data_IF_554424806946
#
_entry.id   IF_554424806946
#
_cell.length_a   1.000
_cell.length_b   1.000
_cell.length_c   1.000
_cell.angle_alpha   90.00
_cell.angle_beta   90.00
_cell.angle_gamma   90.00
#
_symmetry.space_group_name_H-M   'P 1'
#
loop_
_entity.id
_entity.type
_entity.pdbx_description
1 polymer ?
#
# COMPACT_ATOMS: atom_id res chain seq x y z
N UNK A 1 -0.36 14.53 -33.12
CA UNK A 1 -1.18 13.68 -31.51
C UNK A 1 -0.13 12.59 -31.11
N UNK A 2 0.95 13.74 -29.82
CA UNK A 2 2.03 13.10 -28.86
C UNK A 2 1.42 11.68 -28.52
N UNK A 3 0.89 10.51 -28.74
CA UNK A 3 0.41 9.06 -27.62
C UNK A 3 1.55 9.07 -26.85
N UNK A 4 0.92 9.61 -25.49
CA UNK A 4 1.71 9.25 -24.51
C UNK A 4 1.81 7.73 -23.91
N UNK A 5 2.90 6.96 -23.89
CA UNK A 5 2.95 5.80 -23.39
C UNK A 5 2.04 5.54 -22.15
N UNK A 6 1.27 4.72 -22.51
CA UNK A 6 0.34 4.27 -21.36
C UNK A 6 1.05 3.31 -20.32
N UNK A 7 0.55 3.42 -18.96
CA UNK A 7 1.27 2.68 -17.88
C UNK A 7 1.30 1.79 -17.67
N UNK A 8 2.41 1.15 -17.60
CA UNK A 8 2.76 -0.10 -17.70
C UNK A 8 2.77 -0.75 -15.64
N UNK A 9 2.21 -1.98 -15.43
CA UNK A 9 1.88 -2.37 -14.46
C UNK A 9 3.06 -3.10 -13.46
N UNK A 10 3.92 -3.44 -14.28
CA UNK A 10 5.70 -3.20 -14.10
C UNK A 10 6.45 -2.90 -13.59
N UNK A 11 6.02 -1.36 -14.34
CA UNK A 11 7.71 -0.07 -13.80
C UNK A 11 7.01 0.59 -12.25
N UNK A 12 7.53 -0.49 -11.17
CA UNK A 12 7.22 0.34 -9.61
C UNK A 12 8.32 -0.32 -9.01
N UNK A 13 7.94 0.74 -7.57
CA UNK A 13 9.53 -0.17 -6.69
C UNK A 13 8.12 0.34 -5.27
N UNK A 14 8.66 -1.02 -4.24
CA UNK A 14 7.68 -0.67 -3.37
C UNK A 14 8.63 -0.82 -1.78
N UNK A 15 8.17 0.21 -0.93
CA UNK A 15 9.46 -0.93 0.29
C UNK A 15 9.41 0.45 1.36
N UNK A 16 10.17 0.07 2.35
CA UNK A 16 10.17 0.45 3.44
C UNK A 16 12.05 0.73 4.15
N UNK A 17 11.75 1.59 4.79
CA UNK A 17 12.99 1.98 5.23
C UNK A 17 13.41 0.92 6.96
N UNK A 18 12.28 0.41 7.52
CA UNK A 18 12.59 -0.78 8.62
C UNK A 18 12.29 -2.35 8.32
N UNK A 19 11.78 -2.28 6.90
CA UNK A 19 11.80 -3.91 6.34
C UNK A 19 12.06 -3.75 4.84
N UNK A 20 13.71 -3.68 5.23
CA UNK A 20 14.48 -3.45 4.02
C UNK A 20 14.89 -5.27 3.25
N UNK A 21 14.71 -6.03 4.15
CA UNK A 21 14.69 -7.63 3.25
C UNK A 21 12.99 -7.75 2.61
N UNK A 22 12.00 -7.20 3.03
CA UNK A 22 10.45 -7.33 2.29
C UNK A 22 10.80 -6.84 1.07
N UNK A 23 11.81 -5.34 0.92
CA UNK A 23 11.43 -4.73 -0.20
C UNK A 23 12.16 -5.27 -1.51
N UNK A 24 13.08 -6.48 -1.20
CA UNK A 24 13.37 -7.41 -2.20
C UNK A 24 12.68 -8.33 -2.64
N UNK A 25 11.50 -8.42 -2.39
CA UNK A 25 10.83 -9.76 -2.50
C UNK A 25 9.09 -9.43 -2.41
N UNK A 26 8.98 -7.91 -2.84
CA UNK A 26 7.63 -7.65 -3.06
C UNK A 26 7.25 -7.90 -4.18
N UNK A 27 5.79 -8.88 -4.70
CA UNK A 27 5.54 -9.11 -6.23
C UNK A 27 4.42 -8.58 -6.67
N UNK A 28 3.60 -7.96 -5.50
CA UNK A 28 2.24 -7.49 -6.21
C UNK A 28 1.96 -5.88 -4.94
N UNK A 29 1.91 -5.10 -5.42
CA UNK A 29 1.18 -4.05 -4.29
C UNK A 29 0.39 -3.47 -5.42
N UNK A 30 -1.24 -3.11 -3.94
CA UNK A 30 -1.88 -2.85 -4.87
C UNK A 30 -2.53 -1.15 -4.23
N UNK A 31 -2.79 -0.04 -4.71
CA UNK A 31 -2.60 0.54 -4.44
C UNK A 31 -4.23 1.50 -3.86
N UNK A 32 -3.83 1.85 -2.52
CA UNK A 32 -5.20 1.79 -1.61
C UNK A 32 -6.05 2.63 -2.13
N UNK A 33 -7.10 2.64 -2.32
CA UNK A 33 -8.77 2.95 -3.10
C UNK A 33 -9.08 4.55 -2.01
N UNK A 34 -9.63 4.87 -2.43
CA UNK A 34 -9.98 6.25 -1.85
C UNK A 34 -11.52 6.24 -1.44
N UNK A 35 -12.24 6.28 -0.96
CA UNK A 35 -13.37 6.58 -0.41
C UNK A 35 -14.37 7.55 0.12
N UNK A 36 -15.73 7.94 -0.11
CA UNK A 36 -16.12 9.00 0.25
C UNK A 36 -17.30 9.14 0.65
N UNK A 37 -17.76 9.59 1.84
CA UNK A 37 -19.03 9.18 2.22
C UNK A 37 -19.81 10.58 1.62
N UNK A 38 -20.83 10.05 1.33
CA UNK A 38 -21.83 11.56 1.16
C UNK A 38 -23.02 11.32 1.85
N UNK A 39 -23.17 12.24 2.86
CA UNK A 39 -24.83 11.96 3.69
C UNK A 39 -25.90 12.59 2.99
N UNK A 40 -26.96 12.05 2.88
CA UNK A 40 -27.95 12.63 2.18
C UNK A 40 -29.11 13.39 3.22
N UNK A 41 -28.94 13.95 2.69
CA UNK A 41 -30.72 15.04 3.37
C UNK A 41 -31.58 14.52 2.59
N UNK A 42 -32.95 14.71 3.58
CA UNK A 42 -33.88 14.56 2.69
C UNK A 42 -34.66 15.86 2.94
N UNK A 43 -34.89 16.81 1.89
CA UNK A 43 -35.65 18.26 1.36
C UNK A 43 -36.92 18.48 1.91
N UNK A 44 -38.01 19.07 2.10
CA UNK A 44 -39.20 19.41 1.88
C UNK A 44 -39.66 18.84 0.68
N UNK A 45 -40.96 18.10 0.89
CA UNK A 45 -41.20 16.88 -0.46
C UNK A 45 -40.52 15.87 -0.29
N UNK A 46 -39.79 14.93 0.25
CA UNK A 46 -38.98 13.58 -0.09
C UNK A 46 -37.97 13.39 -0.79
N UNK A 47 -37.62 14.89 -1.34
CA UNK A 47 -36.44 14.83 -2.52
C UNK A 47 -35.20 14.51 -1.88
N UNK A 48 -34.32 13.78 -1.73
CA UNK A 48 -33.25 12.91 -1.35
C UNK A 48 -32.42 13.96 -2.04
N UNK A 49 -31.20 14.63 -0.86
CA UNK A 49 -30.48 15.84 -1.63
C UNK A 49 -28.89 15.22 -1.33
N UNK A 50 -27.87 14.83 -2.02
CA UNK A 50 -26.86 14.24 -1.35
C UNK A 50 -26.15 15.72 -1.20
N UNK A 51 -25.31 15.67 -0.23
CA UNK A 51 -24.39 16.45 0.23
C UNK A 51 -22.80 16.39 -0.39
N UNK A 52 -22.31 17.40 -0.45
CA UNK A 52 -20.33 17.44 -0.50
C UNK A 52 -19.93 16.42 0.83
N UNK A 53 -19.00 15.09 0.36
CA UNK A 53 -18.64 14.52 1.45
C UNK A 53 -18.48 15.23 2.64
N UNK A 54 -18.25 14.64 3.65
CA UNK A 54 -17.67 15.18 5.35
C UNK A 54 -16.69 14.29 5.56
N UNK A 55 -16.65 13.09 4.83
CA UNK A 55 -15.39 12.01 5.81
C UNK A 55 -15.16 11.40 4.25
N UNK A 56 -13.58 11.43 4.60
CA UNK A 56 -12.71 10.37 3.35
C UNK A 56 -12.28 9.11 3.96
N UNK A 57 -11.94 8.52 3.75
CA UNK A 57 -11.52 6.77 4.07
C UNK A 57 -10.97 6.41 3.35
N UNK A 58 -9.41 5.46 3.34
CA UNK A 58 -8.59 4.95 3.06
C UNK A 58 -8.98 3.30 3.24
N UNK A 59 -8.66 2.83 1.78
CA UNK A 59 -8.55 1.10 1.79
C UNK A 59 -7.00 0.45 2.48
N UNK A 60 -7.33 -0.88 3.07
CA UNK A 60 -5.78 -1.38 3.36
C UNK A 60 -5.25 -1.65 2.20
N UNK A 61 -3.82 -1.01 2.33
CA UNK A 61 -2.91 -1.58 1.53
C UNK A 61 -2.47 -2.57 1.87
N UNK A 62 -2.15 -3.77 0.30
CA UNK A 62 -1.93 -5.26 0.49
C UNK A 62 -0.69 -5.23 -0.37
N UNK A 63 0.20 -6.32 -0.31
CA UNK A 63 1.13 -6.84 -1.16
C UNK A 63 1.27 -7.95 -0.58
N UNK A 64 1.80 -9.05 -1.96
CA UNK A 64 1.96 -9.69 -1.67
C UNK A 64 3.79 -10.35 -2.12
N UNK A 65 4.30 -10.92 -1.30
CA UNK A 65 5.56 -11.51 -0.37
C UNK A 65 6.21 -12.94 -1.55
N UNK A 66 7.49 -12.78 -2.30
CA UNK A 66 7.95 -14.10 -1.68
C UNK A 66 8.43 -14.56 -0.15
N UNK A 67 8.69 -15.43 -0.39
CA UNK A 67 9.24 -16.04 0.82
C UNK A 67 10.46 -16.81 0.24
N UNK A 68 11.98 -16.19 0.99
CA UNK A 68 12.87 -17.20 1.02
C UNK A 68 13.19 -18.03 1.51
N UNK A 69 14.23 -19.23 1.07
CA UNK A 69 14.37 -20.54 1.46
C UNK A 69 14.71 -20.74 3.02
N UNK A 70 14.92 -19.74 3.66
CA UNK A 70 15.26 -19.65 4.96
C UNK A 70 14.26 -18.70 5.94
N UNK A 71 13.14 -18.45 5.34
CA UNK A 71 11.64 -17.05 5.76
C UNK A 71 12.31 -16.15 5.92
N UNK A 72 13.62 -15.79 6.10
CA UNK A 72 13.73 -14.59 6.85
C UNK A 72 12.87 -13.20 6.66
N UNK A 73 12.18 -13.25 5.31
CA UNK A 73 11.23 -12.26 5.36
C UNK A 73 10.13 -12.39 6.29
N UNK A 74 10.02 -13.43 6.40
CA UNK A 74 8.69 -13.48 7.47
C UNK A 74 9.21 -13.25 8.51
N UNK A 75 10.09 -13.76 9.45
CA UNK A 75 10.79 -13.18 10.85
C UNK A 75 11.42 -11.74 10.75
N UNK A 76 11.43 -11.09 9.19
CA UNK A 76 11.22 -9.68 9.66
C UNK A 76 10.12 -8.67 10.01
N UNK A 77 9.22 -9.44 9.53
CA UNK A 77 7.92 -8.83 9.49
C UNK A 77 7.77 -9.30 10.82
N UNK A 78 7.34 -10.21 11.33
CA UNK A 78 7.02 -10.67 12.83
C UNK A 78 7.75 -10.33 13.99
N UNK A 79 9.11 -9.96 13.57
CA UNK A 79 9.64 -8.95 14.57
C UNK A 79 8.94 -7.84 14.65
N UNK A 80 8.49 -7.03 13.45
CA UNK A 80 8.02 -5.89 14.10
C UNK A 80 6.83 -5.86 14.16
N UNK A 81 5.71 -7.11 14.17
CA UNK A 81 4.07 -7.25 14.66
C UNK A 81 4.75 -7.60 15.95
N UNK A 82 5.84 -8.39 16.73
CA UNK A 82 6.13 -8.44 17.96
C UNK A 82 6.56 -7.50 18.80
N UNK A 83 7.03 -6.61 18.04
CA UNK A 83 7.17 -5.11 18.99
C UNK A 83 5.74 -3.77 18.65
N UNK A 84 4.93 -3.96 17.76
CA UNK A 84 3.52 -3.72 18.11
C UNK A 84 2.75 -4.03 18.78
N UNK A 85 2.93 -5.56 18.95
CA UNK A 85 2.12 -6.50 20.35
C UNK A 85 2.91 -7.62 21.03
N UNK A 86 3.42 -7.51 21.96
CA UNK A 86 3.82 -8.62 22.45
C UNK A 86 2.77 -9.71 23.11
N UNK A 87 2.70 -11.08 22.43
CA UNK A 87 1.40 -11.75 22.85
C UNK A 87 2.02 -12.50 24.26
N UNK A 88 3.01 -12.50 24.71
CA UNK A 88 3.55 -12.79 26.23
C UNK A 88 3.02 -12.05 27.23
N UNK A 89 2.44 -10.72 26.98
CA UNK A 89 2.32 -10.03 28.10
C UNK A 89 0.86 -9.10 27.87
N UNK A 90 0.60 -8.88 26.11
CA UNK A 90 -0.21 -8.39 25.80
C UNK A 90 -0.10 -6.93 25.83
N UNK A 91 0.75 -6.63 26.18
CA UNK A 91 1.57 -5.20 26.10
C UNK A 91 0.89 -4.82 24.48
N UNK A 92 0.82 -3.66 24.20
CA UNK A 92 0.87 -3.02 23.00
C UNK A 92 2.02 -1.55 22.80
N UNK A 93 2.76 -1.01 21.71
CA UNK A 93 3.67 -0.32 21.78
C UNK A 93 3.12 -0.03 20.07
N UNK A 94 3.43 1.33 20.33
CA UNK A 94 2.68 2.57 19.09
C UNK A 94 3.97 2.76 18.20
N UNK A 95 4.35 1.27 17.56
CA UNK A 95 5.45 1.27 16.75
C UNK A 95 4.93 1.57 14.97
N UNK A 96 5.27 2.57 14.73
CA UNK A 96 4.76 2.67 13.07
C UNK A 96 5.80 2.79 12.11
N UNK A 97 5.86 2.53 11.40
CA UNK A 97 6.77 2.80 9.82
C UNK A 97 6.49 3.32 8.89
N UNK A 98 7.37 4.14 7.62
CA UNK A 98 6.55 4.65 6.72
C UNK A 98 7.04 3.44 5.69
N UNK A 99 6.04 3.81 4.62
CA UNK A 99 5.87 2.92 3.51
C UNK A 99 5.97 3.65 2.16
N UNK A 100 6.77 3.63 1.07
CA UNK A 100 6.94 4.20 -0.11
C UNK A 100 6.93 3.19 -1.15
N UNK A 101 6.06 4.22 -2.50
CA UNK A 101 5.82 3.10 -3.78
C UNK A 101 6.61 4.27 -4.51
N UNK A 102 7.24 3.94 -5.63
CA UNK A 102 7.93 4.90 -6.78
C UNK A 102 7.23 4.44 -8.12
N UNK A 103 6.52 4.72 -8.61
CA UNK A 103 6.41 4.87 -9.99
C UNK A 103 7.19 5.29 -11.00
N UNK A 104 7.43 4.06 -11.58
CA UNK A 104 8.26 4.69 -13.36
C UNK A 104 8.03 4.48 -14.21
N UNK A 105 8.53 5.09 -14.92
CA UNK A 105 8.15 4.82 -16.46
C UNK A 105 9.23 4.16 -17.17
N UNK A 106 8.87 3.70 -17.77
CA UNK A 106 9.14 2.38 -19.06
C UNK A 106 11.03 2.90 -19.55
N UNK A 107 11.59 3.67 -18.74
CA UNK A 107 13.11 3.80 -18.76
C UNK A 107 13.95 3.95 -17.35
N UNK A 108 12.63 3.41 -16.45
CA UNK A 108 13.03 3.11 -15.48
C UNK A 108 13.16 4.55 -14.21
N UNK A 109 12.65 5.55 -14.67
CA UNK A 109 12.91 7.24 -14.42
C UNK A 109 11.74 7.18 -13.67
N UNK A 110 11.77 7.16 -12.37
CA UNK A 110 10.86 8.09 -11.19
C UNK A 110 10.07 9.09 -11.54
N UNK A 111 9.08 8.53 -11.63
CA UNK A 111 7.84 9.76 -12.16
C UNK A 111 7.69 10.45 -10.67
N UNK A 112 7.29 9.83 -10.00
CA UNK A 112 6.66 10.40 -8.98
C UNK A 112 6.36 9.36 -7.63
N UNK A 113 6.56 10.04 -6.23
CA UNK A 113 6.57 8.63 -5.54
C UNK A 113 5.51 8.96 -4.20
N UNK A 114 4.75 8.05 -3.82
CA UNK A 114 3.60 7.79 -2.99
C UNK A 114 4.38 7.48 -1.87
N UNK A 115 4.38 8.49 -0.55
CA UNK A 115 4.92 7.85 0.89
C UNK A 115 3.67 7.57 1.85
N UNK A 116 3.84 6.75 2.16
CA UNK A 116 2.64 6.54 3.67
C UNK A 116 3.34 6.27 4.86
N UNK A 117 2.43 7.07 5.38
CA UNK A 117 3.19 7.19 6.93
C UNK A 117 2.14 6.54 7.43
N UNK A 118 2.63 6.54 9.22
CA UNK A 118 2.21 5.61 10.34
C UNK A 118 1.70 4.32 9.74
N UNK A 119 2.70 3.38 8.72
CA UNK A 119 1.78 2.31 8.90
C UNK A 119 1.91 1.30 10.23
N UNK A 120 0.96 0.33 9.81
CA UNK A 120 0.89 -0.96 10.77
C UNK A 120 0.25 -1.77 10.30
N UNK A 121 0.69 -2.89 10.79
CA UNK A 121 0.01 -4.09 9.95
C UNK A 121 -1.03 -4.63 10.59
N UNK A 122 -2.50 -5.17 9.67
CA UNK A 122 -3.41 -5.51 9.96
C UNK A 122 -3.52 -6.90 9.73
N UNK A 123 -2.92 -7.36 9.35
CA UNK A 123 -3.44 -8.93 8.65
C UNK A 123 -1.75 -9.48 8.14
N UNK A 124 -1.51 -10.51 9.10
CA UNK A 124 -0.58 -11.62 8.08
C UNK A 124 -1.37 -12.72 7.34
N UNK A 125 -0.75 -12.84 6.42
CA UNK A 125 -1.69 -13.78 5.76
C UNK A 125 -1.59 -15.46 6.11
N UNK A 126 -1.80 -16.48 5.83
CA UNK A 126 -0.99 -17.63 6.32
C UNK A 126 -0.62 -18.40 5.35
N UNK A 127 0.45 -18.92 5.83
CA UNK A 127 1.85 -19.76 4.99
C UNK A 127 1.22 -21.34 4.81
N UNK A 128 0.97 -21.87 3.24
CA UNK A 128 0.35 -23.53 3.17
C UNK A 128 1.26 -24.18 2.62
N UNK A 129 2.08 -25.09 3.84
CA UNK A 129 2.80 -26.17 3.28
C UNK A 129 2.11 -27.11 2.61
N UNK A 130 2.79 -28.16 2.01
CA UNK A 130 2.22 -29.23 1.75
C UNK A 130 3.66 -30.34 1.35
N UNK A 131 3.19 -31.55 1.54
CA UNK A 131 3.81 -32.14 0.93
C UNK A 131 3.70 -32.57 0.13
N UNK A 132 2.51 -32.84 -0.54
CA UNK A 132 2.43 -33.38 -1.90
C UNK A 132 2.31 -32.24 -3.25
N UNK A 133 2.97 -31.79 -3.76
CA UNK A 133 2.49 -30.70 -4.78
C UNK A 133 3.92 -30.49 -5.89
N UNK A 134 3.13 -29.71 -6.87
CA UNK A 134 4.40 -28.96 -7.36
C UNK A 134 5.14 -28.13 -6.64
N UNK A 135 6.66 -27.92 -6.94
CA UNK A 135 7.88 -27.15 -6.61
C UNK A 135 7.31 -25.72 -6.94
N UNK A 136 5.86 -24.72 -6.34
CA UNK A 136 5.84 -23.48 -6.04
C UNK A 136 6.53 -23.40 -5.16
N UNK A 137 7.05 -21.69 -5.59
CA UNK A 137 7.54 -20.55 -4.50
C UNK A 137 6.26 -20.42 -3.21
N UNK A 138 6.73 -20.42 -2.06
CA UNK A 138 5.63 -19.96 -1.22
C UNK A 138 5.92 -18.19 -0.91
N UNK A 139 4.40 -17.85 -1.31
CA UNK A 139 4.16 -16.53 -1.03
C UNK A 139 3.38 -16.22 0.50
N UNK A 140 3.00 -15.04 0.84
CA UNK A 140 2.75 -14.64 1.85
C UNK A 140 2.17 -13.01 1.71
N UNK A 141 0.39 -13.09 1.87
CA UNK A 141 -0.12 -11.96 1.54
C UNK A 141 0.39 -11.23 2.85
N UNK A 142 0.68 -9.57 2.90
CA UNK A 142 0.28 -8.89 4.42
C UNK A 142 -0.53 -7.43 3.67
N UNK A 143 -1.11 -6.97 4.83
CA UNK A 143 -1.98 -6.38 4.67
C UNK A 143 -2.07 -5.14 6.00
N UNK A 144 -1.65 -3.57 5.45
CA UNK A 144 -1.45 -2.93 6.25
C UNK A 144 -2.49 -1.69 5.98
N UNK A 145 -2.55 -1.04 7.53
CA UNK A 145 -3.27 0.52 7.54
C UNK A 145 -2.22 1.37 7.40
N UNK A 146 -2.72 3.00 6.98
CA UNK A 146 -1.75 4.12 7.04
C UNK A 146 -2.80 5.21 7.84
N UNK A 147 -2.42 5.83 8.17
CA UNK A 147 -2.93 7.22 8.61
C UNK A 147 -3.03 8.44 7.00
N UNK A 148 -2.35 8.70 6.66
CA UNK A 148 -2.19 9.56 5.41
C UNK A 148 -1.09 8.99 4.27
N UNK A 149 -1.44 10.03 3.46
CA UNK A 149 0.23 9.93 2.32
C UNK A 149 0.09 10.91 1.50
N UNK A 150 1.45 11.38 1.40
CA UNK A 150 2.06 11.92 0.72
C UNK A 150 2.60 11.93 -0.99
N UNK A 151 1.92 12.74 -2.01
CA UNK A 151 2.81 12.60 -3.52
C UNK A 151 4.06 13.83 -3.50
N UNK A 152 5.40 13.00 -3.91
CA UNK A 152 6.02 13.74 -3.86
C UNK A 152 6.39 14.14 -5.21
N UNK A 153 6.65 15.12 -5.86
CA UNK A 153 6.94 15.84 -7.60
C UNK A 153 5.34 16.17 -7.69
N UNK A 154 4.12 16.29 -7.15
CA UNK A 154 2.99 16.92 -7.62
C UNK A 154 3.01 18.23 -7.88
N UNK A 155 4.03 18.90 -7.50
CA UNK A 155 3.55 20.27 -8.08
C UNK A 155 3.94 20.24 -9.81
N UNK A 156 5.46 19.50 -9.86
CA UNK A 156 5.73 19.44 -11.11
C UNK A 156 4.82 18.35 -12.22
N UNK A 157 4.20 17.13 -11.74
CA UNK A 157 3.03 17.28 -12.66
C UNK A 157 1.77 17.94 -12.98
N UNK A 158 1.26 18.54 -11.85
CA UNK A 158 0.15 19.53 -12.12
C UNK A 158 0.71 20.55 -12.95
N UNK A 159 1.74 20.93 -13.53
CA UNK A 159 2.36 22.61 -13.57
C UNK A 159 2.62 21.89 -15.50
N UNK A 160 3.03 20.65 -15.52
CA UNK A 160 3.41 19.98 -16.58
C UNK A 160 2.04 19.53 -17.66
N UNK A 161 0.93 19.00 -16.60
CA UNK A 161 -0.21 18.79 -16.98
C UNK A 161 -1.01 19.86 -17.44
N UNK A 162 -1.07 20.50 -16.84
CA UNK A 162 -1.59 22.68 -17.08
C UNK A 162 -0.60 23.19 -18.51
N UNK A 163 -0.27 22.89 -18.81
CA UNK A 163 0.69 23.18 -19.73
C UNK A 163 -0.02 22.66 -20.97
N UNK A 164 -0.53 21.62 -20.94
CA UNK A 164 -0.76 21.04 -22.22
C UNK A 164 -2.23 20.86 -22.78
N UNK A 165 -2.90 21.80 -21.82
CA UNK A 165 -4.59 21.84 -22.36
C UNK A 165 -4.55 23.56 -23.07
#
# INVERSE_FOLDING_TARGET
MNINNLAQKTCWEAGSNTLQLCNLYIQNFAIPGISFSHPDIYGHNSVKIGLVSDNMSFDEMSFDLLLDENYRVYFEILDVVFKQFNPENGSFANQEFDFFVNMKNQKGENVFTINFYNCRFTNIGQITLSTQGDETYNTLNVSMRFDYFKIENLKDLAQKGLQKL
#
